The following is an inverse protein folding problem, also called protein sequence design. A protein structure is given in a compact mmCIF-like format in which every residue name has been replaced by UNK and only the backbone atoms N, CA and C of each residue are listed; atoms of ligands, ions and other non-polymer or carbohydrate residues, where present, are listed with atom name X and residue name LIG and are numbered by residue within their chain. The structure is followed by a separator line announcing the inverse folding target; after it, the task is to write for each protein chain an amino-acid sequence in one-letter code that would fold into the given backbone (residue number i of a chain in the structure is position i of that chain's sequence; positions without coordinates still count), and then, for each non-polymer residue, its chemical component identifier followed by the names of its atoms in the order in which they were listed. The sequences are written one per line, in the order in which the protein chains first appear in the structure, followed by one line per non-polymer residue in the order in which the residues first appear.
data_IF_544937311482
#
_entry.id   IF_544937311482
#
_cell.length_a   1.000
_cell.length_b   1.000
_cell.length_c   1.000
_cell.angle_alpha   90.00
_cell.angle_beta   90.00
_cell.angle_gamma   90.00
#
_symmetry.space_group_name_H-M   'P 1'
#
loop_
_entity.id
_entity.type
_entity.pdbx_description
1 polymer ?
#
# COMPACT_ATOMS: atom_id res chain seq x y z
N UNK A 1 17.44 15.49 -22.55
CA UNK A 1 17.66 15.82 -20.73
C UNK A 1 18.03 13.92 -20.21
N UNK A 2 18.99 14.52 -19.21
CA UNK A 2 19.96 13.14 -18.30
C UNK A 2 18.60 12.73 -17.53
N UNK A 3 18.22 11.59 -17.70
CA UNK A 3 17.24 11.19 -16.31
C UNK A 3 18.03 10.39 -15.60
N UNK A 4 17.65 10.67 -14.07
CA UNK A 4 17.90 10.16 -12.97
C UNK A 4 18.13 8.53 -13.29
N UNK A 5 19.28 8.19 -12.86
CA UNK A 5 19.32 6.68 -12.87
C UNK A 5 19.29 5.94 -11.36
N UNK A 6 18.50 4.11 -11.58
CA UNK A 6 18.66 3.65 -10.32
C UNK A 6 20.26 3.42 -10.63
N UNK A 7 20.79 3.42 -8.62
CA UNK A 7 22.11 3.07 -8.32
C UNK A 7 22.28 1.52 -9.02
N UNK A 8 23.68 1.78 -9.73
CA UNK A 8 24.05 -0.47 -9.69
C UNK A 8 23.61 -1.10 -8.07
N UNK A 9 22.66 -1.61 -8.12
CA UNK A 9 22.88 -2.82 -7.36
C UNK A 9 23.25 -3.93 -7.81
N UNK A 10 24.69 -4.45 -6.99
CA UNK A 10 25.06 -6.22 -6.60
C UNK A 10 23.75 -6.78 -6.31
N UNK A 11 23.84 -8.24 -6.76
CA UNK A 11 22.63 -9.36 -6.78
C UNK A 11 23.34 -10.38 -6.95
N UNK A 12 23.03 -11.58 -6.26
CA UNK A 12 23.66 -12.60 -6.30
C UNK A 12 23.13 -13.82 -7.70
N UNK A 13 24.31 -14.39 -8.45
CA UNK A 13 23.88 -14.99 -10.19
C UNK A 13 22.70 -15.33 -10.04
N UNK A 14 22.59 -16.42 -9.17
CA UNK A 14 21.24 -17.33 -9.03
C UNK A 14 19.82 -16.17 -8.95
N UNK A 15 20.11 -15.00 -8.19
CA UNK A 15 18.47 -14.07 -7.95
C UNK A 15 18.30 -13.82 -9.68
N UNK A 16 19.48 -12.97 -9.90
CA UNK A 16 19.37 -12.73 -11.60
C UNK A 16 18.77 -13.19 -12.44
N UNK A 17 18.96 -14.72 -12.33
CA UNK A 17 18.56 -15.87 -13.30
C UNK A 17 16.88 -16.11 -13.31
N UNK A 18 16.59 -15.76 -11.46
CA UNK A 18 14.99 -15.77 -11.23
C UNK A 18 14.47 -14.38 -12.16
N UNK A 19 15.22 -13.70 -11.73
CA UNK A 19 14.62 -12.38 -12.37
C UNK A 19 14.40 -12.26 -13.74
N UNK A 20 15.25 -12.90 -14.33
CA UNK A 20 15.36 -13.08 -15.83
C UNK A 20 14.20 -13.89 -16.51
N UNK A 21 14.18 -15.10 -15.44
CA UNK A 21 12.71 -15.88 -15.76
C UNK A 21 11.70 -15.26 -15.50
N UNK A 22 11.49 -14.44 -14.87
CA UNK A 22 10.19 -13.97 -14.25
C UNK A 22 9.63 -12.87 -15.35
N UNK A 23 10.43 -12.26 -16.30
CA UNK A 23 10.10 -11.28 -17.61
C UNK A 23 8.64 -11.76 -18.10
N UNK A 24 7.64 -11.05 -17.87
CA UNK A 24 6.79 -10.84 -19.08
C UNK A 24 7.10 -10.63 -20.49
N UNK A 25 6.30 -10.27 -21.38
CA UNK A 25 6.28 -10.57 -22.88
C UNK A 25 6.80 -8.96 -23.13
N UNK A 26 8.11 -8.87 -23.62
CA UNK A 26 8.54 -7.46 -24.44
C UNK A 26 8.83 -6.93 -22.90
N UNK A 27 9.38 -7.64 -21.58
CA UNK A 27 9.46 -6.54 -20.83
C UNK A 27 11.23 -7.25 -20.52
N UNK A 28 12.05 -6.20 -20.18
CA UNK A 28 13.59 -6.37 -19.45
C UNK A 28 13.34 -6.03 -17.91
N UNK A 29 15.04 -6.22 -17.83
CA UNK A 29 15.33 -5.94 -16.67
C UNK A 29 15.29 -5.18 -15.88
N UNK A 30 15.38 -3.87 -16.29
CA UNK A 30 15.58 -2.73 -16.06
C UNK A 30 14.15 -2.29 -15.91
N UNK A 31 12.70 -2.02 -16.88
CA UNK A 31 11.56 -2.10 -16.81
C UNK A 31 11.30 -2.74 -15.44
N UNK A 32 11.62 -4.18 -14.93
CA UNK A 32 11.40 -4.70 -14.04
C UNK A 32 11.27 -3.95 -12.51
N UNK A 33 12.55 -3.85 -12.68
CA UNK A 33 13.18 -2.82 -11.66
C UNK A 33 12.46 -1.53 -10.97
N UNK A 34 12.54 -0.70 -12.24
CA UNK A 34 11.60 0.43 -12.44
C UNK A 34 10.56 0.20 -11.50
N UNK A 35 9.45 -0.79 -12.44
CA UNK A 35 8.24 -0.88 -11.83
C UNK A 35 8.28 -1.55 -10.48
N UNK A 36 8.87 -2.37 -10.06
CA UNK A 36 9.18 -2.83 -8.74
C UNK A 36 9.50 -1.65 -7.62
N UNK A 37 10.58 -0.78 -7.91
CA UNK A 37 10.86 0.42 -7.17
C UNK A 37 9.75 1.42 -6.97
N UNK A 38 8.60 1.67 -8.29
CA UNK A 38 7.92 2.82 -7.82
C UNK A 38 6.87 2.28 -7.34
N UNK A 39 6.54 1.28 -7.35
CA UNK A 39 5.64 0.13 -7.03
C UNK A 39 5.77 0.21 -5.05
N UNK A 40 6.98 -0.19 -4.36
CA UNK A 40 7.60 0.03 -3.04
C UNK A 40 7.34 1.32 -2.69
N UNK A 41 8.06 2.15 -3.68
CA UNK A 41 7.94 3.74 -3.19
C UNK A 41 6.39 4.17 -3.01
N UNK A 42 5.65 3.87 -3.76
CA UNK A 42 4.10 4.19 -3.62
C UNK A 42 3.35 3.62 -2.13
N UNK A 43 3.82 1.87 -2.15
CA UNK A 43 3.16 1.57 -0.77
C UNK A 43 3.58 2.37 0.32
N UNK A 44 5.14 2.10 0.51
CA UNK A 44 5.48 3.42 1.74
C UNK A 44 5.15 4.19 1.98
N UNK A 45 4.63 5.26 0.64
CA UNK A 45 4.40 6.75 1.20
C UNK A 45 2.53 6.64 1.64
N UNK A 46 1.86 5.54 1.09
CA UNK A 46 0.76 5.21 1.52
C UNK A 46 0.30 4.98 2.64
N UNK A 47 1.19 3.89 3.02
CA UNK A 47 1.65 3.15 4.64
C UNK A 47 1.79 4.17 5.52
N UNK A 48 3.05 5.38 5.19
CA UNK A 48 3.02 6.50 6.21
C UNK A 48 2.55 7.92 6.30
N UNK A 49 1.44 7.47 5.35
CA UNK A 49 0.17 8.67 4.75
C UNK A 49 -0.96 8.08 6.41
N UNK A 50 -1.43 6.50 5.89
CA UNK A 50 -2.38 5.97 6.37
C UNK A 50 -1.94 6.22 8.10
N UNK A 51 -0.76 6.07 8.49
CA UNK A 51 -0.25 5.88 10.18
C UNK A 51 -0.08 7.37 10.93
N UNK A 52 0.21 8.11 9.66
CA UNK A 52 0.14 9.45 9.93
C UNK A 52 -1.24 10.17 9.99
N UNK A 53 -2.21 10.04 9.77
CA UNK A 53 -3.64 10.13 9.55
C UNK A 53 -3.98 9.22 11.11
N UNK A 54 -3.92 8.10 10.98
CA UNK A 54 -4.89 7.33 12.02
C UNK A 54 -4.36 7.51 13.63
N UNK A 55 -3.17 8.17 13.61
CA UNK A 55 -2.85 8.79 14.69
C UNK A 55 -3.19 10.22 15.48
N UNK A 56 -3.16 10.85 13.78
CA UNK A 56 -3.84 12.36 14.35
C UNK A 56 -5.37 12.10 14.62
N UNK A 57 -6.02 11.02 13.98
CA UNK A 57 -7.74 11.20 14.26
C UNK A 57 -7.94 10.63 16.07
N UNK A 58 -6.38 9.54 16.16
CA UNK A 58 -6.95 9.13 17.63
C UNK A 58 -6.64 10.26 18.77
N UNK A 59 -5.51 11.25 18.15
CA UNK A 59 -5.50 12.36 18.82
C UNK A 59 -6.14 13.60 19.07
N UNK A 60 -6.95 13.69 18.00
CA UNK A 60 -8.27 14.86 17.69
C UNK A 60 -9.39 14.02 18.44
N UNK A 61 -9.78 12.48 18.53
CA UNK A 61 -10.75 11.91 19.43
C UNK A 61 -10.87 12.08 20.43
N UNK A 62 -9.53 11.48 21.01
CA UNK A 62 -9.18 11.70 22.60
C UNK A 62 -9.34 13.36 23.22
N UNK A 63 -8.69 14.36 22.39
CA UNK A 63 -8.92 15.70 23.04
C UNK A 63 -10.45 16.48 22.66
N UNK A 64 -11.55 16.06 21.64
CA UNK A 64 -12.79 16.11 21.61
C UNK A 64 -13.88 15.18 22.25
N UNK A 65 -13.21 13.66 22.92
CA UNK A 65 -14.16 12.97 23.71
C UNK A 65 -14.93 12.15 23.00
N UNK A 66 -14.82 12.42 21.35
CA UNK A 66 -16.23 11.95 20.76
C UNK A 66 -16.22 10.43 20.01
N UNK A 67 -15.15 9.53 21.07
CA UNK A 67 -14.84 8.57 20.92
C UNK A 67 -16.28 7.51 20.98
N UNK A 68 -16.47 6.49 20.21
CA UNK A 68 -17.91 5.24 20.42
C UNK A 68 -17.17 4.28 20.40
N UNK A 69 -17.84 3.50 21.62
CA UNK A 69 -17.36 2.24 21.80
C UNK A 69 -17.32 0.95 20.78
N UNK A 70 -16.17 0.57 20.53
CA UNK A 70 -16.47 -0.02 19.14
C UNK A 70 -17.27 -1.70 19.04
N UNK A 71 -18.50 -1.69 19.94
CA UNK A 71 -19.40 -3.01 19.43
C UNK A 71 -19.99 -1.75 18.54
N UNK A 72 -20.60 -0.51 19.08
CA UNK A 72 -21.46 0.06 18.32
C UNK A 72 -21.17 0.33 17.09
N UNK A 73 -20.14 0.84 16.54
CA UNK A 73 -19.43 0.86 15.07
C UNK A 73 -19.90 -0.76 14.34
N UNK A 74 -19.23 -1.78 14.94
CA UNK A 74 -19.97 -2.92 14.16
C UNK A 74 -20.96 -3.37 14.05
N UNK A 75 -21.67 -2.88 15.07
CA UNK A 75 -23.39 -2.61 15.18
C UNK A 75 -23.80 -2.25 13.76
N UNK A 76 -23.30 -1.24 13.71
CA UNK A 76 -23.67 -0.21 12.26
C UNK A 76 -23.34 -0.58 11.45
N UNK A 77 -22.17 -1.37 11.22
CA UNK A 77 -21.47 -1.98 10.20
C UNK A 77 -22.16 -2.84 9.24
N UNK A 78 -22.78 -4.03 10.39
CA UNK A 78 -23.56 -5.15 9.99
C UNK A 78 -24.79 -4.81 9.52
N UNK A 79 -25.61 -3.65 10.28
CA UNK A 79 -26.94 -3.20 9.69
C UNK A 79 -26.78 -2.29 8.39
N UNK A 80 -25.29 -1.57 7.88
CA UNK A 80 -25.44 -1.05 6.24
C UNK A 80 -25.30 -2.39 5.50
N UNK A 81 -24.11 -3.49 6.00
CA UNK A 81 -24.32 -4.70 5.33
C UNK A 81 -25.21 -5.34 4.91
N UNK A 82 -26.03 -5.49 6.13
CA UNK A 82 -27.36 -6.02 5.44
C UNK A 82 -28.11 -5.30 5.10
N UNK A 83 -28.09 -4.19 5.02
CA UNK A 83 -29.18 -3.25 3.83
C UNK A 83 -29.08 -3.93 3.01
N UNK A 84 -27.30 -3.34 2.17
CA UNK A 84 -26.77 -3.45 1.08
C UNK A 84 -27.07 -4.72 0.24
N UNK A 85 -26.75 -5.71 0.94
CA UNK A 85 -27.10 -7.07 0.82
C UNK A 85 -28.70 -7.36 0.57
N UNK A 86 -30.14 -6.91 0.67
CA UNK A 86 -31.13 -6.74 0.00
C UNK A 86 -31.44 -5.46 -1.00
N UNK A 87 -30.29 -4.88 -1.20
CA UNK A 87 -30.57 -3.82 -2.44
C UNK A 87 -30.23 -4.30 -3.72
N UNK A 88 -29.42 -6.06 -3.62
CA UNK A 88 -28.33 -6.48 -4.40
C UNK A 88 -29.27 -7.57 -5.10
#
# INVERSE_FOLDING_TARGET
MKSATIPPVRVEPAFRQEMEQALGPNENLASLVETAVRNEVSRRQAQAEFVRRGLASIQKTVATGTGIPAHVVIEKLQAKLAAAKKNA
#
